data_IF_118256055261
#
_entry.id   IF_118256055261
#
_cell.length_a   1.000
_cell.length_b   1.000
_cell.length_c   1.000
_cell.angle_alpha   90.00
_cell.angle_beta   90.00
_cell.angle_gamma   90.00
#
_symmetry.space_group_name_H-M   'P 1'
#
loop_
_entity.id
_entity.type
_entity.pdbx_description
1 polymer ?
#
# COMPACT_ATOMS: atom_id res chain seq x y z
N UNK A 1 1.54 -9.60 9.80
CA UNK A 1 0.30 -8.81 8.71
C UNK A 1 -0.05 -10.23 7.58
N UNK A 2 -0.36 -11.49 8.86
CA UNK A 2 -0.68 -12.93 8.00
C UNK A 2 -2.53 -12.47 7.66
N UNK A 3 -3.36 -11.70 8.03
CA UNK A 3 -4.87 -11.92 7.96
C UNK A 3 -5.10 -11.88 6.21
N UNK A 4 -5.47 -12.59 6.16
CA UNK A 4 -5.84 -12.28 4.71
C UNK A 4 -6.73 -11.49 4.35
N UNK A 5 -6.03 -10.71 3.34
CA UNK A 5 -6.93 -9.27 2.65
C UNK A 5 -7.82 -9.02 1.93
N UNK A 6 -6.97 -10.56 0.64
CA UNK A 6 -6.94 -10.37 -0.58
C UNK A 6 -6.89 -11.95 -1.08
N UNK A 7 -7.94 -12.60 -0.83
CA UNK A 7 -7.97 -14.15 -1.15
C UNK A 7 -7.61 -14.65 -2.56
N UNK A 8 -7.41 -13.74 -3.78
CA UNK A 8 -6.98 -13.95 -4.72
C UNK A 8 -5.32 -12.98 -5.06
N UNK A 9 -5.21 -12.69 -3.79
CA UNK A 9 -3.72 -12.07 -4.30
C UNK A 9 -2.27 -13.19 -4.40
N UNK A 10 -1.39 -13.02 -3.53
CA UNK A 10 -0.01 -13.35 -3.75
C UNK A 10 0.21 -13.98 -3.12
N UNK A 11 0.78 -15.09 -2.75
CA UNK A 11 1.91 -15.83 -1.82
C UNK A 11 2.41 -15.30 -0.88
N UNK A 12 2.22 -15.34 -0.04
CA UNK A 12 2.99 -14.80 1.17
C UNK A 12 4.60 -15.54 2.29
N UNK A 13 5.29 -14.61 2.30
CA UNK A 13 6.75 -16.10 3.04
C UNK A 13 5.89 -16.82 4.15
N UNK A 14 4.61 -16.43 4.93
CA UNK A 14 4.47 -17.06 5.95
C UNK A 14 3.50 -19.24 5.20
N UNK A 15 3.37 -18.98 3.87
CA UNK A 15 2.73 -19.80 3.24
C UNK A 15 1.26 -19.91 2.83
N UNK A 16 0.57 -18.59 3.41
CA UNK A 16 -0.77 -17.82 3.42
C UNK A 16 -0.87 -17.32 2.02
N UNK A 17 -2.12 -17.32 1.27
CA UNK A 17 -2.34 -16.19 0.46
C UNK A 17 -2.87 -14.82 0.90
N UNK A 18 -3.17 -13.66 0.49
CA UNK A 18 -3.27 -12.62 0.03
C UNK A 18 -3.36 -11.75 1.47
N UNK A 19 -2.05 -11.96 2.37
CA UNK A 19 -1.72 -11.03 3.53
C UNK A 19 -1.70 -10.30 3.55
N UNK A 20 -2.30 -8.89 4.59
CA UNK A 20 -1.96 -7.61 4.31
C UNK A 20 -0.89 -7.19 4.34
N UNK A 21 0.29 -8.46 4.75
CA UNK A 21 1.97 -7.82 4.60
C UNK A 21 2.39 -7.78 2.95
N UNK A 22 1.39 -8.81 1.87
CA UNK A 22 2.00 -8.99 0.54
C UNK A 22 1.19 -7.44 -0.15
N UNK A 23 0.18 -6.64 0.42
CA UNK A 23 -0.55 -5.31 0.05
C UNK A 23 -0.16 -4.09 0.10
N UNK A 24 0.30 -4.24 1.58
CA UNK A 24 0.56 -3.44 2.64
C UNK A 24 2.02 -2.48 3.14
N UNK A 25 2.91 -3.66 3.01
CA UNK A 25 4.57 -3.58 3.52
C UNK A 25 4.87 -2.60 2.40
N UNK A 26 6.18 -1.60 2.93
CA UNK A 26 6.42 -0.62 2.02
C UNK A 26 7.89 -1.57 0.58
N UNK A 27 7.95 -2.90 0.59
CA UNK A 27 8.09 -3.45 -0.54
C UNK A 27 6.96 -3.75 -0.64
N UNK A 28 6.10 -3.88 -0.69
CA UNK A 28 5.31 -4.75 -1.32
C UNK A 28 4.13 -3.96 -2.24
N UNK A 29 4.26 -2.27 -1.78
CA UNK A 29 3.58 -1.50 -2.07
C UNK A 29 4.30 -1.01 -3.29
N UNK A 30 5.81 -0.95 -3.66
CA UNK A 30 6.67 -0.90 -4.44
C UNK A 30 6.72 -1.92 -5.34
N UNK A 31 6.48 -2.90 -4.84
CA UNK A 31 6.15 -4.30 -6.11
C UNK A 31 4.86 -4.36 -7.08
N UNK A 32 3.71 -3.67 -6.36
CA UNK A 32 2.49 -3.62 -6.72
C UNK A 32 2.53 -2.31 -7.38
N UNK A 33 3.02 -1.13 -7.20
CA UNK A 33 3.27 -0.11 -8.32
C UNK A 33 3.81 -0.48 -9.67
N UNK A 34 4.95 -1.46 -9.70
CA UNK A 34 5.91 -1.41 -10.99
C UNK A 34 5.24 -2.56 -11.37
N UNK A 35 4.39 -4.00 -10.91
CA UNK A 35 3.70 -4.78 -11.74
C UNK A 35 2.39 -3.76 -12.14
N UNK A 36 1.77 -2.43 -12.02
CA UNK A 36 0.80 -1.86 -12.48
C UNK A 36 1.39 -0.96 -13.55
N UNK A 37 2.43 -0.42 -13.49
CA UNK A 37 3.29 0.53 -14.06
C UNK A 37 3.47 -0.13 -15.36
N UNK A 38 4.18 -1.31 -15.15
CA UNK A 38 4.03 -2.12 -16.48
C UNK A 38 3.47 -2.61 -17.75
N UNK A 39 1.88 -2.11 -16.97
CA UNK A 39 0.48 -2.11 -17.66
C UNK A 39 0.04 -1.23 -17.91
N UNK A 40 0.29 -0.08 -17.81
CA UNK A 40 -0.04 1.09 -18.07
C UNK A 40 0.62 2.43 -17.63
N UNK A 41 1.22 2.89 -18.71
CA UNK A 41 2.25 4.02 -18.73
C UNK A 41 2.45 5.43 -18.61
N UNK A 42 1.43 5.88 -17.76
CA UNK A 42 0.89 7.16 -17.95
C UNK A 42 1.23 8.12 -16.93
N UNK A 43 1.79 7.28 -16.09
CA UNK A 43 2.23 8.10 -14.85
C UNK A 43 3.84 8.92 -14.89
N UNK A 44 4.09 9.86 -14.11
CA UNK A 44 5.28 10.40 -13.79
C UNK A 44 6.07 9.23 -13.25
N UNK A 45 5.71 8.35 -12.33
CA UNK A 45 6.85 7.20 -12.07
C UNK A 45 7.18 5.94 -13.10
N UNK A 46 6.88 6.49 -14.50
CA UNK A 46 7.81 5.96 -15.22
C UNK A 46 8.58 6.07 -16.02
N UNK A 47 9.04 7.39 -15.14
CA UNK A 47 10.70 8.01 -15.41
C UNK A 47 11.16 7.65 -14.62
N UNK A 48 11.06 7.23 -13.98
CA UNK A 48 11.37 7.10 -12.47
C UNK A 48 11.55 5.12 -12.52
N UNK A 49 10.41 4.58 -13.16
CA UNK A 49 10.62 3.31 -12.81
C UNK A 49 11.74 3.13 -14.50
N UNK A 50 12.30 3.75 -14.99
CA UNK A 50 13.24 3.35 -16.68
C UNK A 50 14.81 3.57 -16.05
N UNK A 51 15.03 4.50 -14.68
CA UNK A 51 16.26 4.45 -14.63
C UNK A 51 16.71 4.24 -12.80
N UNK A 52 15.67 4.07 -12.03
CA UNK A 52 15.89 3.95 -10.72
C UNK A 52 14.98 2.92 -9.98
N UNK A 53 15.65 2.06 -8.93
CA UNK A 53 15.06 1.94 -7.74
C UNK A 53 14.57 2.42 -6.76
N UNK A 54 12.63 2.82 -7.41
CA UNK A 54 12.04 3.50 -6.42
C UNK A 54 11.17 2.77 -4.82
N UNK A 55 11.48 3.94 -3.85
CA UNK A 55 10.98 3.50 -2.90
C UNK A 55 9.14 4.14 -2.62
N UNK A 56 8.62 3.48 -1.25
CA UNK A 56 7.62 3.37 -0.72
C UNK A 56 7.48 4.82 -0.59
N UNK A 57 8.03 5.89 0.10
CA UNK A 57 8.39 7.31 0.08
C UNK A 57 7.96 7.99 -1.12
N UNK A 58 8.75 7.57 -2.17
CA UNK A 58 8.98 8.11 -3.64
C UNK A 58 7.51 8.07 -4.41
N UNK A 59 6.45 7.35 -3.88
CA UNK A 59 5.62 7.29 -4.26
C UNK A 59 4.22 8.09 -3.72
N UNK A 60 4.88 8.30 -2.34
CA UNK A 60 4.17 9.27 -1.90
C UNK A 60 4.49 10.52 -1.99
N UNK A 61 5.95 10.59 -2.28
CA UNK A 61 6.14 11.96 -2.64
C UNK A 61 5.55 12.05 -4.21
N UNK A 62 5.41 11.38 -4.89
CA UNK A 62 4.82 11.80 -6.48
C UNK A 62 3.21 12.03 -6.35
N UNK A 63 3.17 10.92 -5.33
CA UNK A 63 1.25 11.42 -4.89
C UNK A 63 1.06 12.81 -4.37
N UNK A 64 1.58 13.42 -3.36
CA UNK A 64 2.12 14.91 -2.86
C UNK A 64 1.85 15.96 -3.80
N UNK A 65 2.72 15.31 -5.10
CA UNK A 65 3.45 16.21 -6.41
C UNK A 65 1.87 16.24 -7.39
N UNK A 66 1.15 15.83 -7.35
CA UNK A 66 -0.30 15.31 -7.92
C UNK A 66 -0.18 14.43 -9.03
N UNK A 67 0.52 13.21 -8.39
CA UNK A 67 0.66 12.24 -9.65
C UNK A 67 -0.73 11.18 -9.50
N UNK A 68 -1.59 11.36 -10.21
CA UNK A 68 -3.40 10.86 -10.02
C UNK A 68 -2.98 8.96 -9.48
N UNK A 69 -1.62 8.31 -10.70
CA UNK A 69 -1.53 6.86 -10.00
C UNK A 69 -0.60 6.60 -8.84
N UNK A 70 0.02 7.61 -8.57
CA UNK A 70 0.92 7.17 -7.47
C UNK A 70 -0.62 7.23 -6.10
N UNK A 71 -0.67 8.25 -6.49
CA UNK A 71 -2.04 8.58 -5.51
C UNK A 71 -3.08 7.55 -5.41
N UNK A 72 -3.24 6.84 -6.03
CA UNK A 72 -4.51 5.73 -6.56
C UNK A 72 -3.32 4.57 -5.74
N UNK A 73 -2.43 4.34 -5.96
CA UNK A 73 -1.23 3.22 -5.30
C UNK A 73 -1.47 3.48 -3.39
N UNK A 74 -1.29 4.56 -3.06
CA UNK A 74 -1.29 4.86 -1.80
C UNK A 74 -2.84 4.93 -1.26
N UNK A 75 -3.50 5.26 -2.36
CA UNK A 75 -5.29 5.03 -1.94
C UNK A 75 -5.64 3.84 -1.43
N UNK A 76 -5.02 2.59 -2.63
CA UNK A 76 -5.90 1.32 -2.42
C UNK A 76 -4.34 0.65 -1.17
N UNK A 77 -3.23 1.37 -0.68
CA UNK A 77 -3.01 0.72 0.12
C UNK A 77 -3.61 1.11 1.65
N UNK A 78 -4.13 2.53 1.36
CA UNK A 78 -5.08 2.81 2.79
C UNK A 78 -6.46 1.86 3.15
N UNK A 79 -7.16 1.91 2.15
CA UNK A 79 -7.93 0.85 1.99
C UNK A 79 -7.65 -0.60 2.30
N UNK A 80 -6.60 -1.31 2.14
CA UNK A 80 -6.40 -2.47 2.86
C UNK A 80 -6.61 -2.56 4.27
N UNK A 81 -5.26 -1.53 4.53
CA UNK A 81 -5.18 -1.72 6.40
C UNK A 81 -6.31 -0.99 6.58
N UNK A 82 -7.27 0.18 6.58
CA UNK A 82 -8.46 0.21 6.72
C UNK A 82 -9.11 -1.20 7.27
N UNK A 83 -9.56 -2.02 6.18
CA UNK A 83 -10.45 -3.07 6.45
C UNK A 83 -9.53 -4.35 7.03
N UNK A 84 -8.15 -4.08 7.49
CA UNK A 84 -7.53 -5.09 8.16
C UNK A 84 -7.71 -4.27 9.86
N UNK A 85 -7.68 -3.41 10.24
CA UNK A 85 -8.53 -2.64 11.31
C UNK A 85 -9.42 -2.64 11.10
N UNK A 86 -10.82 -2.48 10.31
CA UNK A 86 -12.01 -2.94 10.95
C UNK A 86 -11.94 -4.42 11.42
N UNK A 87 -11.14 -4.91 10.81
CA UNK A 87 -11.03 -6.80 11.28
C UNK A 87 -11.21 -6.89 12.97
N UNK A 88 -9.68 -6.25 12.97
CA UNK A 88 -9.30 -6.29 14.25
C UNK A 88 -9.98 -5.85 15.63
N UNK A 89 -11.06 -4.37 15.00
CA UNK A 89 -12.06 -3.59 16.09
C UNK A 89 -13.04 -4.79 16.45
N UNK A 90 -13.73 -5.35 14.76
CA UNK A 90 -14.80 -6.41 15.23
C UNK A 90 -14.30 -7.32 16.02
N UNK A 91 -13.61 -8.15 15.85
CA UNK A 91 -12.50 -9.10 17.40
C UNK A 91 -12.28 -8.92 18.39
N UNK A 92 -12.00 -7.94 18.53
CA UNK A 92 -11.45 -7.26 20.05
C UNK A 92 -12.36 -5.92 20.75
N UNK A 93 -12.61 -5.46 19.49
CA UNK A 93 -13.61 -4.42 20.40
C UNK A 93 -12.74 -3.23 20.57
N UNK A 94 -11.56 -2.67 20.09
CA UNK A 94 -10.22 -2.00 20.31
C UNK A 94 -11.27 -0.41 20.60
N UNK A 95 -10.59 0.17 21.74
CA UNK A 95 -11.07 2.04 21.72
C UNK A 95 -9.87 2.69 21.03
N UNK A 96 -8.50 2.26 20.89
CA UNK A 96 -7.47 2.97 19.55
C UNK A 96 -7.16 2.02 19.33
N UNK A 97 -6.99 2.68 17.83
CA UNK A 97 -5.33 2.12 16.91
C UNK A 97 -4.69 2.84 16.82
N UNK A 98 -3.00 2.52 16.66
CA UNK A 98 -1.70 3.40 16.79
C UNK A 98 -1.19 2.74 15.21
N UNK A 99 -1.10 3.72 14.57
CA UNK A 99 -0.48 2.99 13.52
C UNK A 99 1.12 3.98 13.27
N UNK A 100 2.02 2.79 12.63
CA UNK A 100 3.57 3.26 12.64
C UNK A 100 4.00 3.10 11.75
N UNK A 101 5.27 3.07 11.65
CA UNK A 101 6.06 2.60 10.43
C UNK A 101 5.92 3.78 9.88
N UNK A 102 7.26 3.19 8.14
CA UNK A 102 7.85 4.27 7.45
C UNK A 102 6.69 4.40 6.31
N UNK A 103 5.74 3.70 6.11
CA UNK A 103 4.68 4.15 5.68
C UNK A 103 3.75 5.20 5.79
N UNK A 104 3.71 5.07 7.04
CA UNK A 104 2.91 6.56 8.12
C UNK A 104 3.38 8.17 7.37
N UNK A 105 4.75 7.91 6.91
CA UNK A 105 5.13 9.56 6.06
C UNK A 105 4.09 9.81 4.95
N UNK A 106 3.45 8.70 4.78
CA UNK A 106 2.35 9.51 3.56
C UNK A 106 1.56 10.38 4.46
N UNK A 107 1.34 10.60 5.04
CA UNK A 107 0.39 11.30 6.10
C UNK A 107 -1.00 11.21 5.95
N UNK A 108 -1.85 12.79 5.24
CA UNK A 108 -3.41 12.36 5.04
C UNK A 108 -3.37 11.43 3.66
N UNK A 109 -2.55 11.53 3.03
CA UNK A 109 -2.85 10.41 1.71
C UNK A 109 -3.48 8.72 2.00
N UNK A 110 -2.30 8.62 3.02
CA UNK A 110 -2.62 7.40 3.53
C UNK A 110 -3.30 7.09 4.78
N UNK A 111 -3.64 8.05 5.59
CA UNK A 111 -4.85 8.33 6.49
C UNK A 111 -6.40 8.37 6.08
N UNK A 112 -6.55 9.42 5.28
CA UNK A 112 -8.14 9.55 4.39
C UNK A 112 -8.37 8.28 3.97
N UNK A 113 -7.96 7.45 3.50
CA UNK A 113 -8.53 6.03 2.65
C UNK A 113 -8.66 5.05 3.67
N UNK A 114 -8.37 5.21 5.19
CA UNK A 114 -8.01 4.12 6.44
C UNK A 114 -9.44 4.04 6.80
#
# INVERSE_FOLDING_TARGET
GHITIDPEGVVCVCGNVGCLETVASAPNIVRRTRERLMRDSTSSLSRLGLNKNFTAADIAHEARGGDDFAALMIERTGRYIGTAIATVVNLLNTERVVLGGGVMEAGQLILEPI
#
